data_IF_162162088858
#
_entry.id   IF_162162088858
#
_cell.length_a   1.000
_cell.length_b   1.000
_cell.length_c   1.000
_cell.angle_alpha   90.00
_cell.angle_beta   90.00
_cell.angle_gamma   90.00
#
_symmetry.space_group_name_H-M   'P 1'
#
loop_
_entity.id
_entity.type
_entity.pdbx_description
1 polymer ?
#
# COMPACT_ATOMS: atom_id res chain seq x y z
N UNK A 1 65.33 -8.67 25.26
CA UNK A 1 64.04 -9.39 24.56
C UNK A 1 62.94 -9.08 24.39
N UNK A 2 62.67 -8.54 22.91
CA UNK A 2 61.74 -7.95 22.80
C UNK A 2 60.07 -8.98 21.61
N UNK A 3 59.63 -8.99 22.43
CA UNK A 3 58.33 -9.83 21.41
C UNK A 3 57.24 -8.63 21.28
N UNK A 4 57.90 -7.99 19.71
CA UNK A 4 56.80 -7.52 19.45
C UNK A 4 55.54 -8.59 18.61
N UNK A 5 54.12 -8.60 18.87
CA UNK A 5 53.49 -9.31 18.52
C UNK A 5 52.34 -8.24 17.52
N UNK A 6 52.51 -8.65 16.04
CA UNK A 6 51.93 -7.45 15.56
C UNK A 6 50.61 -8.38 15.16
N UNK A 7 49.21 -8.19 16.36
CA UNK A 7 48.33 -8.59 16.19
C UNK A 7 47.00 -7.54 15.20
N UNK A 8 47.26 -6.61 15.33
CA UNK A 8 46.41 -5.59 14.75
C UNK A 8 46.64 -6.03 12.82
N UNK A 9 47.49 -6.72 12.22
CA UNK A 9 47.37 -7.31 10.82
C UNK A 9 46.09 -8.05 10.81
N UNK A 10 46.53 -9.56 11.21
CA UNK A 10 45.59 -10.36 11.58
C UNK A 10 43.99 -10.24 11.57
N UNK A 11 43.78 -9.49 12.33
CA UNK A 11 42.50 -9.00 13.08
C UNK A 11 41.96 -8.33 11.99
N UNK A 12 42.38 -7.32 11.26
CA UNK A 12 41.98 -6.35 10.17
C UNK A 12 41.57 -7.29 9.07
N UNK A 13 42.72 -8.17 8.65
CA UNK A 13 42.08 -9.28 7.53
C UNK A 13 41.08 -9.83 8.16
N UNK A 14 41.13 -10.38 9.25
CA UNK A 14 39.93 -11.52 9.40
C UNK A 14 38.96 -10.78 9.39
N UNK A 15 38.44 -9.45 9.91
CA UNK A 15 37.06 -8.68 9.52
C UNK A 15 37.04 -8.50 8.08
N UNK A 16 37.63 -7.87 7.51
CA UNK A 16 37.67 -7.67 6.24
C UNK A 16 36.58 -9.59 5.18
N UNK A 17 37.70 -9.95 5.73
CA UNK A 17 36.92 -11.44 5.06
C UNK A 17 35.84 -12.24 5.06
N UNK A 18 35.62 -11.54 6.77
CA UNK A 18 34.10 -11.77 7.44
C UNK A 18 33.05 -10.86 7.10
N UNK A 19 33.57 -9.56 6.87
CA UNK A 19 32.73 -8.30 5.69
C UNK A 19 32.35 -9.27 4.58
N UNK A 20 33.00 -9.41 3.30
CA UNK A 20 33.21 -9.76 2.03
C UNK A 20 32.02 -11.39 2.31
N UNK A 21 32.11 -12.35 3.03
CA UNK A 21 31.71 -13.06 3.37
C UNK A 21 30.10 -12.86 3.49
N UNK A 22 29.68 -12.21 4.70
CA UNK A 22 28.47 -11.23 5.00
C UNK A 22 27.40 -11.12 3.43
N UNK A 23 28.44 -10.35 2.74
CA UNK A 23 27.57 -8.99 1.45
C UNK A 23 27.99 -10.38 0.57
N UNK A 24 28.52 -11.58 -0.27
CA UNK A 24 27.76 -12.82 -0.96
C UNK A 24 27.08 -13.29 -0.04
N UNK A 25 26.46 -13.61 0.93
CA UNK A 25 25.47 -14.31 1.44
C UNK A 25 24.27 -13.12 1.02
N UNK A 26 24.54 -12.00 0.88
CA UNK A 26 22.68 -11.11 0.95
C UNK A 26 23.01 -11.19 -0.48
N UNK A 27 23.71 -11.75 -1.46
CA UNK A 27 23.51 -11.00 -2.89
C UNK A 27 22.64 -12.85 -3.27
N UNK A 28 22.53 -13.43 -2.40
CA UNK A 28 21.96 -15.02 -3.12
C UNK A 28 20.64 -14.96 -2.77
N UNK A 29 20.02 -14.10 -1.98
CA UNK A 29 18.29 -14.56 -1.56
C UNK A 29 17.69 -12.86 -2.57
N UNK A 30 18.16 -12.64 -3.03
CA UNK A 30 16.75 -11.34 -3.52
C UNK A 30 15.92 -12.55 -4.31
N UNK A 31 15.30 -12.96 -4.12
CA UNK A 31 14.05 -13.29 -4.70
C UNK A 31 14.13 -13.16 -6.30
N UNK A 32 14.16 -13.80 -7.19
CA UNK A 32 13.56 -13.50 -8.55
C UNK A 32 12.89 -13.09 -8.35
N UNK A 33 12.44 -11.85 -8.73
CA UNK A 33 10.97 -10.98 -9.06
C UNK A 33 10.82 -11.12 -10.75
N UNK A 34 10.48 -12.65 -10.65
CA UNK A 34 9.68 -12.90 -12.01
C UNK A 34 8.98 -11.55 -12.43
N UNK A 35 9.03 -10.85 -13.03
CA UNK A 35 8.14 -9.91 -13.73
C UNK A 35 7.46 -10.81 -14.72
N UNK A 36 5.70 -11.09 -13.78
CA UNK A 36 4.47 -11.63 -13.73
C UNK A 36 4.29 -10.93 -15.43
N UNK A 37 4.61 -12.06 -16.73
CA UNK A 37 4.55 -11.90 -17.73
C UNK A 37 3.35 -10.88 -17.58
N UNK A 38 3.17 -9.58 -18.18
CA UNK A 38 2.22 -8.78 -18.75
C UNK A 38 1.28 -9.92 -19.65
N UNK A 39 0.71 -10.87 -18.93
CA UNK A 39 -0.31 -11.59 -19.82
C UNK A 39 -1.58 -10.81 -20.68
N UNK A 40 -1.73 -10.91 -22.00
CA UNK A 40 -2.47 -10.80 -22.89
C UNK A 40 -3.81 -10.57 -22.17
N UNK A 41 -4.08 -9.84 -20.71
CA UNK A 41 -5.83 -10.05 -20.38
C UNK A 41 -6.04 -9.00 -21.05
N UNK A 42 -7.15 -9.78 -21.94
CA UNK A 42 -8.05 -9.16 -23.14
C UNK A 42 -9.20 -8.15 -22.32
N UNK A 43 -9.34 -8.54 -20.45
CA UNK A 43 -10.07 -8.21 -19.76
C UNK A 43 -10.03 -6.80 -19.82
N UNK A 44 -11.29 -5.73 -20.33
CA UNK A 44 -11.51 -4.59 -19.93
C UNK A 44 -11.16 -4.01 -18.52
N UNK A 45 -9.89 -3.39 -18.02
CA UNK A 45 -9.32 -2.52 -16.67
C UNK A 45 -10.71 -2.03 -16.53
N UNK A 46 -11.21 -1.86 -15.41
CA UNK A 46 -12.21 -1.07 -14.85
C UNK A 46 -11.58 -0.11 -13.88
N UNK A 47 -11.97 1.21 -13.57
CA UNK A 47 -11.35 1.68 -12.39
C UNK A 47 -12.91 2.33 -11.83
N UNK A 48 -12.91 1.58 -10.44
CA UNK A 48 -13.37 2.31 -9.40
C UNK A 48 -13.39 3.81 -8.78
N UNK A 49 -14.20 4.87 -9.09
CA UNK A 49 -14.48 6.28 -8.57
C UNK A 49 -14.59 6.28 -7.26
N UNK A 50 -14.08 6.81 -6.17
CA UNK A 50 -14.84 7.27 -4.89
C UNK A 50 -14.36 8.73 -4.53
N UNK A 51 -15.11 9.65 -4.62
CA UNK A 51 -15.05 10.77 -3.71
C UNK A 51 -15.44 10.90 -2.33
N UNK A 52 -14.78 11.77 -1.37
CA UNK A 52 -15.52 12.09 -0.07
C UNK A 52 -14.94 13.32 -0.12
N UNK A 53 -15.86 13.62 1.27
CA UNK A 53 -15.55 15.21 1.91
C UNK A 53 -14.73 14.56 2.91
N UNK A 54 -13.18 15.36 2.53
CA UNK A 54 -12.15 15.30 3.82
C UNK A 54 -11.63 16.75 4.43
N UNK A 55 -11.76 17.11 5.10
CA UNK A 55 -11.01 18.41 5.71
C UNK A 55 -9.80 18.51 5.84
N UNK A 56 -9.56 19.99 5.64
CA UNK A 56 -8.01 19.73 5.33
C UNK A 56 -7.11 19.61 6.82
N UNK A 57 -7.62 19.96 7.69
CA UNK A 57 -7.23 19.85 9.23
C UNK A 57 -7.46 17.94 9.50
N UNK A 58 -7.90 17.21 8.77
CA UNK A 58 -8.41 15.76 9.17
C UNK A 58 -7.48 14.89 8.37
N UNK A 59 -7.10 15.71 7.29
CA UNK A 59 -6.42 14.94 6.06
C UNK A 59 -6.00 13.78 6.68
N UNK A 60 -4.82 14.40 7.56
CA UNK A 60 -3.60 13.32 8.25
C UNK A 60 -4.13 12.27 8.73
N UNK A 61 -4.89 12.45 9.72
CA UNK A 61 -5.72 10.99 9.80
C UNK A 61 -6.37 9.96 9.02
N UNK A 62 -7.31 10.74 8.14
CA UNK A 62 -8.08 10.35 6.94
C UNK A 62 -6.77 8.77 6.10
N UNK A 63 -5.56 10.02 5.45
CA UNK A 63 -4.77 8.90 5.03
C UNK A 63 -3.75 8.09 5.51
N UNK A 64 -3.88 8.08 7.37
CA UNK A 64 -3.28 7.20 8.07
C UNK A 64 -4.71 6.05 8.48
N UNK A 65 -5.41 6.63 8.80
CA UNK A 65 -6.62 5.16 8.48
C UNK A 65 -6.65 4.50 7.25
N UNK A 66 -6.81 5.11 5.83
CA UNK A 66 -7.27 4.39 4.62
C UNK A 66 -5.31 3.58 4.34
N UNK A 67 -4.70 3.76 5.12
CA UNK A 67 -3.12 3.02 4.68
C UNK A 67 -2.85 1.84 6.21
N UNK A 68 -3.69 2.23 6.88
CA UNK A 68 -3.58 0.71 8.36
C UNK A 68 -4.71 -0.08 7.86
N UNK A 69 -5.35 0.16 7.17
CA UNK A 69 -7.38 -0.66 7.27
C UNK A 69 -7.57 -1.01 5.38
N UNK A 70 -7.73 0.01 4.44
CA UNK A 70 -8.01 -0.39 3.75
C UNK A 70 -6.56 -0.67 2.19
N UNK A 71 -5.78 -0.29 2.48
CA UNK A 71 -4.50 -0.74 1.73
C UNK A 71 -4.13 -1.92 1.76
N UNK A 72 -4.02 -3.07 3.38
CA UNK A 72 -3.85 -4.00 3.26
C UNK A 72 -4.84 -5.18 2.50
N UNK A 73 -6.06 -4.49 3.08
CA UNK A 73 -7.29 -5.73 2.61
C UNK A 73 -7.38 -5.25 0.89
N UNK A 74 -7.52 -4.44 0.39
CA UNK A 74 -7.45 -4.18 -0.91
C UNK A 74 -6.22 -4.79 -1.72
N UNK A 75 -5.21 -4.49 -1.17
CA UNK A 75 -3.84 -5.09 -1.53
C UNK A 75 -4.26 -6.98 -1.55
N UNK A 76 -4.84 -7.54 -0.94
CA UNK A 76 -5.47 -8.96 -0.94
C UNK A 76 -6.28 -9.30 -1.98
N UNK A 77 -6.78 -8.86 -2.18
CA UNK A 77 -8.31 -8.79 -3.41
C UNK A 77 -7.59 -9.02 -5.06
N UNK A 78 -8.50 -9.86 -5.32
CA UNK A 78 -8.22 -10.85 -6.65
C UNK A 78 -8.31 -9.72 -7.46
N UNK A 79 -7.74 -9.56 -8.83
CA UNK A 79 -8.10 -8.79 -9.70
C UNK A 79 -7.25 -7.27 -8.86
N UNK A 80 -7.20 -6.72 -7.61
CA UNK A 80 -6.39 -5.11 -7.72
C UNK A 80 -5.43 -4.84 -7.93
N UNK A 81 -5.66 -3.61 -8.79
CA UNK A 81 -4.14 -3.49 -10.11
C UNK A 81 -2.73 -2.09 -8.97
N UNK A 82 -4.31 -1.83 -8.35
CA UNK A 82 -3.16 -0.50 -7.62
C UNK A 82 -4.68 0.66 -7.12
N UNK A 83 -3.68 1.45 -6.78
CA UNK A 83 -4.71 2.66 -5.92
C UNK A 83 -4.24 3.78 -5.98
N UNK A 84 -4.80 4.95 -6.25
CA UNK A 84 -3.87 6.66 -6.76
C UNK A 84 -5.08 7.25 -5.82
N UNK A 85 -4.80 8.38 -4.80
CA UNK A 85 -4.95 9.06 -4.06
C UNK A 85 -4.84 10.56 -4.42
N UNK A 86 -5.97 11.33 -4.70
CA UNK A 86 -5.78 12.82 -4.90
C UNK A 86 -6.48 13.67 -3.47
N UNK A 87 -6.39 14.78 -3.27
CA UNK A 87 -6.65 15.49 -2.94
C UNK A 87 -6.94 17.07 -3.27
N UNK A 88 -8.08 17.22 -3.41
CA UNK A 88 -8.63 18.79 -4.34
C UNK A 88 -8.45 19.99 -2.42
N UNK A 89 -7.47 20.55 -2.49
CA UNK A 89 -7.20 21.68 -1.66
C UNK A 89 -8.52 22.45 -1.31
N UNK A 90 -9.21 23.23 -2.42
CA UNK A 90 -10.06 24.18 -2.80
C UNK A 90 -11.65 23.70 -2.27
N UNK A 91 -11.86 21.92 -2.12
CA UNK A 91 -12.95 21.67 -2.27
C UNK A 91 -12.83 20.87 -1.03
N UNK A 92 -11.96 20.56 -0.29
CA UNK A 92 -11.79 19.36 0.67
C UNK A 92 -12.36 18.14 0.54
N UNK A 93 -11.80 17.35 -0.54
CA UNK A 93 -12.15 16.64 -1.59
C UNK A 93 -11.09 15.79 -1.44
N UNK A 94 -10.92 14.53 -1.64
CA UNK A 94 -10.48 13.27 -2.07
C UNK A 94 -10.65 12.78 -3.39
N UNK A 95 -10.32 12.39 -3.75
CA UNK A 95 -10.74 11.45 -4.94
C UNK A 95 -9.62 9.95 -5.30
N UNK A 96 -10.58 9.19 -4.91
CA UNK A 96 -9.50 7.74 -4.90
C UNK A 96 -9.90 7.31 -6.24
N UNK A 97 -8.81 6.60 -7.14
CA UNK A 97 -9.03 5.67 -8.02
C UNK A 97 -8.68 4.71 -7.78
N UNK A 98 -9.58 3.10 -8.04
CA UNK A 98 -9.20 1.87 -7.99
C UNK A 98 -9.54 0.97 -9.39
N UNK A 99 -7.79 0.78 -9.30
CA UNK A 99 -7.69 0.08 -10.64
C UNK A 99 -7.93 -1.46 -10.21
N UNK A 100 -8.97 -1.76 -11.29
CA UNK A 100 -9.23 -3.36 -10.98
C UNK A 100 -9.14 -4.04 -12.19
N UNK A 101 -8.37 -5.17 -12.10
CA UNK A 101 -8.37 -6.35 -13.33
C UNK A 101 -9.73 -6.41 -14.41
N UNK A 102 -10.85 -6.64 -13.88
CA UNK A 102 -12.21 -6.58 -14.16
C UNK A 102 -13.27 -6.30 -13.31
N UNK A 103 -14.42 -6.07 -14.12
CA UNK A 103 -15.76 -5.30 -12.74
C UNK A 103 -15.95 -6.73 -12.60
N UNK A 104 -16.01 -7.90 -12.41
CA UNK A 104 -16.55 -9.01 -12.66
C UNK A 104 -15.73 -9.38 -10.91
N UNK A 105 -14.33 -9.45 -11.02
CA UNK A 105 -13.54 -9.42 -9.57
C UNK A 105 -13.85 -8.80 -9.02
N UNK A 106 -14.07 -7.39 -9.10
CA UNK A 106 -14.56 -5.93 -8.45
C UNK A 106 -15.22 -6.68 -7.68
N UNK A 107 -16.63 -6.64 -8.25
CA UNK A 107 -18.05 -7.11 -8.41
C UNK A 107 -18.10 -8.12 -7.92
N UNK A 108 -17.11 -9.41 -7.67
CA UNK A 108 -17.60 -10.62 -6.91
C UNK A 108 -16.95 -10.35 -5.43
N UNK A 109 -16.63 -9.37 -5.13
CA UNK A 109 -16.23 -9.29 -3.69
C UNK A 109 -17.56 -8.66 -2.79
N UNK A 110 -17.53 -9.24 -1.74
CA UNK A 110 -18.83 -9.66 -0.96
C UNK A 110 -19.23 -8.30 -0.34
N UNK A 111 -20.26 -7.64 -0.37
CA UNK A 111 -20.53 -6.46 0.30
C UNK A 111 -20.37 -6.43 1.92
N UNK A 112 -20.48 -7.80 2.47
CA UNK A 112 -20.33 -8.14 3.76
C UNK A 112 -18.63 -7.43 4.15
N UNK A 113 -18.16 -8.39 3.48
CA UNK A 113 -16.66 -8.23 3.41
C UNK A 113 -16.00 -6.16 3.50
N UNK A 114 -16.48 -5.78 2.59
CA UNK A 114 -16.60 -4.13 1.83
C UNK A 114 -17.05 -3.40 3.83
N UNK A 115 -18.03 -3.90 4.03
CA UNK A 115 -18.88 -3.48 5.17
C UNK A 115 -18.07 -3.03 6.55
N UNK A 116 -17.27 -4.96 6.54
CA UNK A 116 -16.30 -5.27 7.57
C UNK A 116 -15.15 -4.10 8.15
N UNK A 117 -14.31 -3.59 6.36
CA UNK A 117 -13.53 -3.59 6.26
C UNK A 117 -13.37 -1.58 7.01
N UNK A 118 -14.82 -1.34 6.31
CA UNK A 118 -15.35 -0.06 5.80
C UNK A 118 -15.63 0.19 7.44
N UNK A 119 -16.15 -0.49 8.67
CA UNK A 119 -16.03 -0.90 10.14
C UNK A 119 -14.78 -0.67 10.52
N UNK A 120 -14.31 -1.12 10.38
CA UNK A 120 -12.29 -1.19 10.84
C UNK A 120 -11.73 0.36 10.86
N UNK A 121 -12.10 0.79 9.34
CA UNK A 121 -11.83 1.90 9.25
C UNK A 121 -12.52 3.48 9.86
N UNK A 122 -13.73 3.70 10.17
CA UNK A 122 -14.46 3.66 10.79
C UNK A 122 -14.05 4.10 12.54
N UNK A 123 -13.67 2.96 13.15
CA UNK A 123 -13.25 2.81 14.40
C UNK A 123 -11.97 3.52 14.69
N UNK A 124 -10.93 2.92 13.64
CA UNK A 124 -9.89 3.64 13.66
C UNK A 124 -9.58 5.13 13.48
N UNK A 125 -10.84 5.71 13.02
CA UNK A 125 -10.84 7.42 12.62
C UNK A 125 -11.42 7.46 13.77
N UNK A 126 -12.62 7.37 14.49
CA UNK A 126 -13.43 7.15 15.47
C UNK A 126 -12.54 7.69 16.84
N UNK A 127 -11.47 6.46 17.08
CA UNK A 127 -10.48 6.78 18.22
C UNK A 127 -9.57 7.41 17.93
N UNK A 128 -9.00 7.71 16.42
CA UNK A 128 -7.97 8.57 16.16
C UNK A 128 -8.57 10.13 16.48
N UNK A 129 -9.63 10.40 16.19
CA UNK A 129 -9.86 12.06 16.09
C UNK A 129 -10.86 12.34 17.45
N UNK A 130 -10.83 11.08 18.36
CA UNK A 130 -12.09 11.44 19.66
C UNK A 130 -13.26 12.15 19.19
N UNK A 131 -13.93 11.49 18.48
CA UNK A 131 -15.45 11.37 17.68
C UNK A 131 -16.50 10.44 17.90
N UNK A 132 -17.36 10.80 17.68
CA UNK A 132 -18.19 9.79 17.76
C UNK A 132 -18.96 9.18 16.29
N UNK A 133 -18.87 10.54 15.91
CA UNK A 133 -19.03 9.93 14.10
C UNK A 133 -17.88 10.08 13.09
N UNK A 134 -17.60 9.00 12.24
CA UNK A 134 -16.72 9.31 10.98
C UNK A 134 -17.15 10.21 10.16
N UNK A 135 -16.17 11.22 10.20
CA UNK A 135 -16.29 12.76 9.40
C UNK A 135 -16.30 12.46 7.72
N UNK A 136 -15.80 11.47 7.74
CA UNK A 136 -15.34 11.72 6.13
C UNK A 136 -16.95 11.11 5.22
N UNK A 137 -17.45 11.68 4.82
CA UNK A 137 -18.60 11.26 3.77
C UNK A 137 -18.51 11.03 2.49
N UNK A 138 -19.05 10.06 1.92
CA UNK A 138 -18.98 9.50 0.91
C UNK A 138 -20.12 10.10 0.03
N UNK A 139 -19.15 11.31 -1.20
CA UNK A 139 -19.91 12.25 -1.81
C UNK A 139 -20.54 11.49 -2.93
N UNK A 140 -19.44 10.55 -3.48
CA UNK A 140 -20.10 9.92 -5.15
C UNK A 140 -19.14 8.74 -4.98
N UNK A 141 -19.86 7.63 -5.83
CA UNK A 141 -19.32 6.44 -6.13
C UNK A 141 -19.40 5.98 -7.66
N UNK A 142 -18.75 5.90 -8.34
CA UNK A 142 -19.16 5.35 -10.03
C UNK A 142 -18.05 4.44 -10.32
N UNK A 143 -17.86 4.19 -11.60
CA UNK A 143 -17.09 3.24 -12.85
C UNK A 143 -16.35 4.40 -13.90
N UNK A 144 -15.33 4.26 -13.84
CA UNK A 144 -14.83 4.62 -15.20
C UNK A 144 -13.83 3.44 -16.45
N UNK A 145 -14.32 3.92 -17.48
CA UNK A 145 -13.58 2.96 -18.47
C UNK A 145 -12.88 3.35 -18.91
N UNK A 146 -11.67 2.89 -19.78
CA UNK A 146 -10.36 3.64 -20.25
C UNK A 146 -10.82 3.89 -21.17
N UNK A 147 -11.07 4.79 -22.62
CA UNK A 147 -11.10 5.16 -23.30
C UNK A 147 -10.23 5.41 -24.22
N UNK A 148 -9.98 4.62 -25.90
CA UNK A 148 -8.55 4.91 -26.67
C UNK A 148 -7.20 4.32 -26.18
#
# INVERSE_FOLDING_TARGET
>A
MKFNFNLKGKFQQFCLKLLCLVVLIFQSNIPNLKALPMDNYQGEMVIEELRLKVPANLKAAWLNAKKKVWEPWLSSQDGFLGRQLFWDKEKEEALILVNWKSKELWKSIPMSEVNIVQGKFEDNVKTALNVSKNPFELIYEGELNKQG
#
